data_IF_090228210435
#
_entry.id   IF_090228210435
#
_cell.length_a   1.000
_cell.length_b   1.000
_cell.length_c   1.000
_cell.angle_alpha   90.00
_cell.angle_beta   90.00
_cell.angle_gamma   90.00
#
_symmetry.space_group_name_H-M   'P 1'
#
loop_
_entity.id
_entity.type
_entity.pdbx_description
1 polymer ?
#
# COMPACT_ATOMS: atom_id res chain seq x y z
N UNK A 1 8.79 -0.39 -6.92
CA UNK A 1 10.38 -0.82 -6.89
C UNK A 1 10.78 -1.86 -6.36
N UNK A 2 12.16 -1.80 -6.24
CA UNK A 2 12.43 -2.95 -5.96
C UNK A 2 12.85 -2.88 -4.50
N UNK A 3 12.53 -3.99 -3.89
CA UNK A 3 12.77 -4.23 -2.13
C UNK A 3 14.04 -5.02 -2.03
N UNK A 4 14.11 -6.19 -2.45
CA UNK A 4 15.19 -7.00 -2.56
C UNK A 4 15.88 -7.42 -4.05
N UNK A 5 17.02 -6.75 -4.21
CA UNK A 5 18.27 -6.52 -5.15
C UNK A 5 18.43 -7.84 -5.78
N UNK A 6 18.42 -8.28 -6.84
CA UNK A 6 18.60 -7.96 -7.85
C UNK A 6 17.15 -8.32 -8.88
N UNK A 7 16.26 -7.14 -8.83
CA UNK A 7 15.00 -7.07 -9.66
C UNK A 7 15.10 -7.17 -10.94
N UNK A 8 14.71 -7.78 -11.81
CA UNK A 8 14.85 -8.37 -13.11
C UNK A 8 13.66 -6.74 -13.79
N UNK A 9 14.11 -5.77 -14.75
CA UNK A 9 13.22 -4.82 -15.12
C UNK A 9 12.22 -5.32 -16.23
N UNK A 10 11.34 -6.00 -15.88
CA UNK A 10 9.90 -6.77 -16.18
C UNK A 10 9.42 -5.08 -16.78
N UNK A 11 8.89 -5.17 -18.34
CA UNK A 11 8.53 -3.87 -19.07
C UNK A 11 7.55 -3.65 -18.35
N UNK A 12 7.56 -2.18 -18.41
CA UNK A 12 6.61 -0.94 -17.99
C UNK A 12 5.11 -1.15 -18.38
N UNK A 13 4.28 -2.11 -17.41
CA UNK A 13 2.96 -2.33 -17.87
C UNK A 13 1.91 -1.03 -17.42
N UNK A 14 1.83 0.12 -18.29
CA UNK A 14 1.04 1.79 -17.65
C UNK A 14 -0.35 1.26 -18.03
N UNK A 15 -1.28 1.33 -16.68
CA UNK A 15 -1.07 2.37 -16.20
C UNK A 15 -1.80 1.95 -14.62
N UNK A 16 -0.85 1.97 -13.52
CA UNK A 16 -1.83 2.29 -12.25
C UNK A 16 -2.97 2.73 -12.41
N UNK A 17 -4.45 2.09 -11.73
CA UNK A 17 -5.55 3.06 -11.80
C UNK A 17 -5.66 3.79 -11.33
N UNK A 18 -5.92 5.20 -11.28
CA UNK A 18 -5.81 6.06 -11.14
C UNK A 18 -6.37 6.83 -9.99
N UNK A 19 -5.65 6.94 -9.23
CA UNK A 19 -5.82 7.40 -7.56
C UNK A 19 -7.35 8.20 -7.82
N UNK A 20 -8.22 7.58 -6.50
CA UNK A 20 -9.39 8.65 -6.94
C UNK A 20 -8.77 10.13 -6.09
N UNK A 21 -9.80 11.08 -6.83
CA UNK A 21 -9.01 12.39 -6.32
C UNK A 21 -8.63 13.11 -4.60
N UNK A 22 -7.89 13.56 -4.01
CA UNK A 22 -7.75 14.06 -2.77
C UNK A 22 -7.85 12.77 -1.57
N UNK A 23 -6.51 11.41 -2.57
CA UNK A 23 -6.87 10.44 -0.89
C UNK A 23 -5.26 11.65 -0.46
N UNK A 24 -5.57 11.33 0.95
CA UNK A 24 -4.47 12.43 1.65
C UNK A 24 -3.47 10.77 2.56
N UNK A 25 -4.37 9.56 2.54
CA UNK A 25 -3.33 8.85 3.10
C UNK A 25 -2.51 8.10 2.29
N UNK A 26 -1.53 8.58 2.39
CA UNK A 26 -0.29 7.99 1.54
C UNK A 26 0.93 7.44 2.77
N UNK A 27 1.64 6.67 2.21
CA UNK A 27 2.82 5.47 2.46
C UNK A 27 3.71 6.60 3.03
N UNK A 28 5.00 6.71 3.86
CA UNK A 28 5.57 7.67 4.57
C UNK A 28 4.89 9.25 4.60
N UNK A 29 3.59 9.42 4.70
CA UNK A 29 3.31 10.91 5.35
C UNK A 29 2.73 10.61 6.96
N UNK A 30 3.04 11.73 7.12
CA UNK A 30 2.43 12.01 8.86
C UNK A 30 0.72 12.33 8.82
N UNK A 31 0.39 11.89 7.57
CA UNK A 31 -1.38 11.91 8.23
C UNK A 31 -1.99 11.30 8.63
N UNK A 32 -2.69 11.09 9.38
CA UNK A 32 -3.53 10.50 10.69
C UNK A 32 -5.08 10.98 10.59
N UNK A 33 -5.75 10.05 10.21
CA UNK A 33 -7.60 9.98 10.20
C UNK A 33 -7.95 8.95 10.72
N UNK A 34 -9.36 8.86 11.06
CA UNK A 34 -10.24 8.04 11.54
C UNK A 34 -10.36 6.78 10.24
N UNK A 35 -10.67 7.68 8.97
CA UNK A 35 -10.06 6.31 7.80
C UNK A 35 -8.63 6.24 7.64
N UNK A 36 -8.02 6.45 7.96
CA UNK A 36 -6.66 6.35 7.82
C UNK A 36 -5.30 5.55 8.49
N UNK A 37 -5.17 4.65 8.09
CA UNK A 37 -4.60 3.77 9.03
C UNK A 37 -2.98 3.16 8.14
N UNK A 38 -1.37 3.67 9.05
CA UNK A 38 -0.89 3.38 8.31
C UNK A 38 0.13 2.05 9.14
N UNK A 39 0.88 1.48 8.39
CA UNK A 39 1.76 0.28 8.94
C UNK A 39 2.72 0.03 8.53
N UNK A 40 4.42 -0.19 8.88
CA UNK A 40 5.40 -0.51 8.60
C UNK A 40 5.46 -1.83 8.83
N UNK A 41 5.81 -2.36 8.04
CA UNK A 41 6.34 -3.93 8.11
C UNK A 41 7.56 -3.78 7.72
N UNK A 42 8.43 -4.48 8.76
CA UNK A 42 9.84 -4.48 8.83
C UNK A 42 10.13 -5.90 8.64
N UNK A 43 11.21 -6.09 7.70
CA UNK A 43 11.24 -7.59 7.14
C UNK A 43 12.85 -7.97 7.49
N UNK A 44 13.57 -9.08 7.87
CA UNK A 44 14.35 -9.74 7.70
C UNK A 44 14.66 -10.09 6.17
N UNK A 45 15.78 -9.41 5.86
CA UNK A 45 16.33 -8.94 4.70
C UNK A 45 16.85 -10.14 3.98
N UNK A 46 17.77 -10.84 4.88
CA UNK A 46 18.33 -12.14 4.59
C UNK A 46 17.25 -13.46 4.42
N UNK A 47 16.23 -13.14 4.54
CA UNK A 47 14.92 -14.30 4.69
C UNK A 47 13.68 -13.69 3.49
N UNK A 48 14.19 -12.70 2.53
CA UNK A 48 13.44 -11.81 1.76
C UNK A 48 13.99 -12.93 0.54
N UNK A 49 13.24 -13.28 -0.44
CA UNK A 49 13.39 -13.70 -1.90
C UNK A 49 13.97 -12.65 -2.81
N UNK A 50 15.29 -12.77 -3.21
CA UNK A 50 16.44 -11.89 -4.73
C UNK A 50 14.93 -11.75 -5.88
N UNK A 51 14.82 -10.55 -5.91
CA UNK A 51 13.67 -10.15 -6.66
C UNK A 51 12.14 -9.47 -6.21
N UNK A 52 12.03 -9.80 -4.87
CA UNK A 52 11.23 -9.55 -4.18
C UNK A 52 10.73 -7.55 -4.47
N UNK A 53 9.57 -7.13 -5.08
CA UNK A 53 9.55 -5.61 -5.15
C UNK A 53 8.34 -5.40 -4.51
N UNK A 54 8.54 -4.24 -4.10
CA UNK A 54 7.45 -3.50 -3.25
C UNK A 54 5.93 -3.47 -3.78
N UNK A 55 5.60 -3.62 -4.78
CA UNK A 55 4.44 -3.99 -5.36
C UNK A 55 3.88 -5.45 -5.09
N UNK A 56 5.11 -6.72 -5.57
CA UNK A 56 4.64 -7.87 -4.70
C UNK A 56 4.16 -8.18 -3.31
N UNK A 57 4.66 -6.94 -2.33
CA UNK A 57 4.34 -7.50 -0.94
C UNK A 57 3.28 -6.50 -0.66
N UNK A 58 2.74 -5.32 -1.86
CA UNK A 58 1.53 -4.46 -1.51
C UNK A 58 0.17 -5.68 -2.34
N UNK A 59 0.69 -6.16 -2.96
CA UNK A 59 -0.43 -7.28 -4.17
C UNK A 59 -1.03 -8.37 -2.91
N UNK A 60 0.32 -8.94 -2.09
CA UNK A 60 -0.27 -9.77 -1.38
C UNK A 60 -1.01 -9.76 -0.20
N UNK A 61 -0.90 -8.13 0.43
CA UNK A 61 -1.24 -7.43 1.44
C UNK A 61 -3.23 -7.12 1.06
N UNK A 62 -3.11 -6.90 -0.25
CA UNK A 62 -4.54 -6.85 -0.81
C UNK A 62 -5.27 -8.25 -1.23
N UNK A 63 -4.72 -9.29 -0.89
CA UNK A 63 -5.24 -10.38 -1.15
C UNK A 63 -4.91 -11.09 0.14
N UNK A 64 -4.94 -11.20 1.22
CA UNK A 64 -5.18 -11.50 2.54
C UNK A 64 -6.66 -11.18 2.71
N UNK A 65 -6.90 -12.13 3.07
CA UNK A 65 -8.36 -12.46 3.65
C UNK A 65 -9.04 -11.44 4.93
N UNK A 66 -8.30 -11.18 5.72
CA UNK A 66 -8.67 -9.97 6.12
C UNK A 66 -8.77 -9.00 5.87
N UNK A 67 -8.22 -8.35 5.02
CA UNK A 67 -8.53 -7.24 3.96
C UNK A 67 -9.67 -7.31 3.08
N UNK A 68 -9.69 -8.22 2.33
CA UNK A 68 -10.81 -8.95 1.75
C UNK A 68 -11.97 -9.06 1.97
N UNK A 69 -12.37 -9.05 3.42
CA UNK A 69 -13.59 -9.28 4.41
C UNK A 69 -14.01 -7.84 4.72
N UNK A 70 -12.60 -6.72 5.14
CA UNK A 70 -13.10 -5.36 5.34
C UNK A 70 -13.36 -4.88 3.93
N UNK A 71 -13.10 -5.24 2.92
CA UNK A 71 -13.51 -4.43 1.92
C UNK A 71 -15.03 -4.69 1.02
N UNK A 72 -15.51 -5.48 1.77
CA UNK A 72 -16.59 -5.83 1.47
C UNK A 72 -17.78 -4.90 1.92
N UNK A 73 -17.67 -4.03 2.83
CA UNK A 73 -18.35 -3.12 3.87
C UNK A 73 -18.31 -1.73 2.68
N UNK A 74 -17.10 -1.62 2.66
CA UNK A 74 -16.67 -0.24 2.47
C UNK A 74 -15.32 -0.26 1.33
N UNK A 75 -15.33 0.40 0.17
CA UNK A 75 -14.30 0.60 -0.71
C UNK A 75 -12.84 1.02 -0.15
N UNK A 76 -12.06 -0.19 0.09
CA UNK A 76 -10.73 -0.02 0.62
C UNK A 76 -9.74 0.10 -0.38
N UNK A 77 -8.69 1.64 0.40
CA UNK A 77 -7.84 1.81 -0.70
C UNK A 77 -6.47 1.17 0.08
N UNK A 78 -5.26 0.32 -0.53
CA UNK A 78 -4.19 -0.10 -0.05
C UNK A 78 -2.86 0.59 -1.22
N UNK A 79 -2.26 1.56 -0.52
CA UNK A 79 -0.90 1.93 -1.25
C UNK A 79 0.00 1.66 -0.38
N UNK A 80 1.50 1.16 -1.16
CA UNK A 80 2.47 0.52 -0.28
C UNK A 80 3.79 1.17 -1.07
N UNK A 81 4.81 1.82 0.05
CA UNK A 81 5.91 2.32 -0.65
C UNK A 81 7.00 1.92 0.11
N UNK A 82 8.48 2.04 -0.16
CA UNK A 82 9.73 1.89 0.61
C UNK A 82 9.73 2.87 1.57
N UNK A 83 9.65 2.13 3.06
CA UNK A 83 9.92 3.11 3.95
C UNK A 83 11.22 3.92 3.96
N UNK A 84 11.17 5.46 4.04
CA UNK A 84 12.39 6.84 4.06
C UNK A 84 13.30 6.46 5.20
N UNK A 85 12.11 5.98 6.62
CA UNK A 85 12.52 6.17 7.91
C UNK A 85 13.50 4.87 8.65
N UNK A 86 12.67 3.67 7.92
CA UNK A 86 13.10 2.43 8.41
C UNK A 86 14.14 1.55 6.89
N UNK A 87 14.97 1.04 7.63
CA UNK A 87 15.66 0.04 6.76
C UNK A 87 14.46 -1.49 6.44
N UNK A 88 15.13 -1.84 5.73
CA UNK A 88 14.45 -3.24 4.88
C UNK A 88 12.92 -3.22 5.75
N UNK A 89 12.07 -2.36 5.14
CA UNK A 89 10.42 -2.00 5.87
C UNK A 89 9.55 -1.38 4.79
N UNK A 90 8.86 -1.76 4.11
CA UNK A 90 7.69 -1.18 3.74
C UNK A 90 6.54 -0.36 4.47
N UNK A 91 6.22 0.60 4.28
CA UNK A 91 5.19 1.60 4.67
C UNK A 91 3.65 1.35 3.70
N UNK A 92 3.00 0.58 4.77
CA UNK A 92 1.40 0.41 3.83
C UNK A 92 0.25 1.46 3.97
N UNK A 93 -0.25 2.16 3.54
CA UNK A 93 -1.01 3.30 3.95
C UNK A 93 -2.39 2.49 3.22
N UNK A 94 -3.32 2.45 4.58
CA UNK A 94 -5.08 1.84 4.27
C UNK A 94 -5.91 2.83 4.62
N UNK A 95 -6.59 2.99 3.61
CA UNK A 95 -7.91 4.14 3.63
C UNK A 95 -9.00 3.40 3.01
N UNK A 96 -10.26 4.11 3.78
CA UNK A 96 -11.48 3.81 3.14
C UNK A 96 -11.73 4.88 2.04
N UNK A 97 -12.27 4.96 1.20
CA UNK A 97 -12.95 5.56 0.08
C UNK A 97 -14.30 6.67 0.95
N UNK A 98 -14.30 7.91 0.87
CA UNK A 98 -15.63 8.39 1.79
C UNK A 98 -16.94 8.14 0.84
N UNK A 99 -17.86 7.90 1.37
CA UNK A 99 -19.43 7.80 0.68
C UNK A 99 -19.57 9.18 -0.03
N UNK A 100 -19.91 8.74 -1.30
CA UNK A 100 -20.24 9.85 -1.52
C UNK A 100 -21.54 11.30 -1.29
N UNK A 101 -21.95 10.34 -0.02
CA UNK A 101 -23.11 10.90 0.25
C UNK A 101 -23.07 12.24 1.59
N UNK A 102 -21.18 11.93 1.85
CA UNK A 102 -21.18 12.71 2.85
C UNK A 102 -19.76 13.72 2.56
N UNK A 103 -20.18 14.29 1.00
CA UNK A 103 -19.47 16.01 0.38
C UNK A 103 -20.54 16.61 0.25
N UNK A 104 -21.69 16.11 0.68
CA UNK A 104 -23.36 17.85 0.99
C UNK A 104 -23.85 17.79 2.39
N UNK A 105 -22.89 17.52 2.74
CA UNK A 105 -23.33 18.34 4.38
C UNK A 105 -22.12 19.63 4.90
#
# INVERSE_FOLDING_TARGET
KCFQPPCTDWGECSASEPLPANIKCLPNSGYLDNDCARITLIFNGDKVPQGTTTENICSEIRYLPATRTVSRERTLIILCDLSYSTENAVEVAISFVPHRDEQDN
#
